data_IF_167470548798
#
_entry.id   IF_167470548798
#
_cell.length_a   1.000
_cell.length_b   1.000
_cell.length_c   1.000
_cell.angle_alpha   90.00
_cell.angle_beta   90.00
_cell.angle_gamma   90.00
#
_symmetry.space_group_name_H-M   'P 1'
#
loop_
_entity.id
_entity.type
_entity.pdbx_description
1 polymer ?
#
# COMPACT_ATOMS: atom_id res chain seq x y z
N UNK A 1 14.80 -9.25 5.19
CA UNK A 1 16.00 -9.49 4.10
C UNK A 1 16.01 -10.84 3.20
N UNK A 2 16.98 -10.23 2.09
CA UNK A 2 17.27 -11.76 0.98
C UNK A 2 17.69 -12.64 2.11
N UNK A 3 18.26 -13.99 1.93
CA UNK A 3 18.71 -15.16 2.32
C UNK A 3 19.96 -15.14 0.96
N UNK A 4 21.13 -14.78 1.38
CA UNK A 4 22.07 -15.24 -0.18
C UNK A 4 22.71 -16.43 1.12
N UNK A 5 23.34 -17.17 -0.26
CA UNK A 5 24.53 -18.67 -0.15
C UNK A 5 25.42 -18.27 -1.19
N UNK A 6 26.91 -18.25 -0.75
CA UNK A 6 27.94 -17.59 -1.82
C UNK A 6 28.27 -19.10 -1.95
N UNK A 7 28.94 -19.20 -3.53
CA UNK A 7 29.64 -20.53 -3.46
C UNK A 7 31.24 -19.73 -4.30
N UNK A 8 31.69 -20.09 -3.79
CA UNK A 8 33.68 -19.59 -4.59
C UNK A 8 33.86 -20.66 -5.41
N UNK A 9 33.92 -20.55 -6.40
CA UNK A 9 34.58 -21.65 -7.33
C UNK A 9 35.14 -21.04 -8.86
N UNK A 10 35.92 -21.39 -9.67
CA UNK A 10 36.04 -21.26 -10.98
C UNK A 10 35.94 -22.65 -11.68
N UNK A 11 34.59 -23.11 -11.18
CA UNK A 11 34.09 -24.25 -12.28
C UNK A 11 33.17 -23.00 -12.66
N UNK A 12 32.62 -23.43 -14.08
CA UNK A 12 31.59 -22.98 -14.74
C UNK A 12 30.31 -23.56 -15.32
N UNK A 13 29.57 -23.62 -14.88
CA UNK A 13 28.51 -24.31 -15.75
C UNK A 13 27.45 -23.38 -16.47
N UNK A 14 27.15 -24.40 -17.53
CA UNK A 14 25.87 -23.65 -18.35
C UNK A 14 24.36 -23.96 -17.52
N UNK A 15 23.84 -22.90 -17.80
CA UNK A 15 22.52 -23.07 -17.10
C UNK A 15 22.00 -24.63 -17.12
N UNK A 16 21.81 -24.75 -18.31
CA UNK A 16 20.93 -26.50 -18.87
C UNK A 16 21.32 -27.40 -17.47
N UNK A 17 22.79 -27.27 -17.33
CA UNK A 17 23.36 -28.41 -16.58
C UNK A 17 23.11 -28.45 -15.09
N UNK A 18 22.68 -27.04 -14.45
CA UNK A 18 21.93 -26.78 -13.32
C UNK A 18 20.50 -27.12 -13.60
N UNK A 19 19.31 -27.02 -14.89
CA UNK A 19 18.51 -27.37 -14.99
C UNK A 19 18.00 -28.64 -14.91
N UNK A 20 19.16 -29.43 -15.68
CA UNK A 20 19.02 -30.90 -15.71
C UNK A 20 19.54 -31.54 -14.06
N UNK A 21 20.03 -31.19 -13.92
CA UNK A 21 20.18 -31.56 -12.26
C UNK A 21 19.28 -31.52 -11.34
N UNK A 22 18.82 -29.93 -11.22
CA UNK A 22 17.57 -29.73 -10.75
C UNK A 22 15.90 -30.82 -11.23
N UNK A 23 15.87 -31.03 -12.42
CA UNK A 23 15.43 -31.85 -12.64
C UNK A 23 14.54 -33.32 -12.10
N UNK A 24 16.39 -33.79 -12.11
CA UNK A 24 16.31 -34.91 -11.24
C UNK A 24 16.22 -35.20 -10.13
N UNK A 25 15.70 -33.80 -9.52
CA UNK A 25 15.61 -34.63 -8.17
C UNK A 25 13.82 -34.40 -8.29
N UNK A 26 13.23 -34.57 -8.97
CA UNK A 26 11.71 -35.07 -9.36
C UNK A 26 10.76 -33.98 -9.03
N UNK A 27 11.04 -32.66 -8.93
CA UNK A 27 10.04 -31.25 -8.52
C UNK A 27 10.17 -31.15 -10.09
N UNK A 28 8.62 -30.25 -10.49
CA UNK A 28 8.57 -29.66 -11.01
C UNK A 28 8.63 -27.94 -11.00
N UNK A 29 9.55 -27.47 -11.76
CA UNK A 29 10.00 -26.19 -11.84
C UNK A 29 9.53 -25.55 -13.10
N UNK A 30 8.56 -24.34 -13.07
CA UNK A 30 8.84 -22.99 -13.77
C UNK A 30 10.19 -22.24 -13.77
N UNK A 31 10.73 -22.11 -15.37
CA UNK A 31 11.62 -21.56 -15.61
C UNK A 31 11.69 -19.66 -15.58
N UNK A 32 11.14 -19.05 -15.29
CA UNK A 32 11.19 -17.54 -15.66
C UNK A 32 12.59 -16.80 -16.42
N UNK A 33 13.88 -17.17 -15.93
CA UNK A 33 14.72 -16.39 -16.71
C UNK A 33 15.97 -17.76 -16.73
N UNK A 34 16.31 -17.75 -17.75
CA UNK A 34 17.34 -19.49 -18.18
C UNK A 34 18.95 -18.40 -18.62
N UNK A 35 18.99 -17.42 -18.81
CA UNK A 35 20.49 -17.31 -18.97
C UNK A 35 20.95 -16.57 -17.74
N UNK A 36 22.33 -16.66 -17.99
CA UNK A 36 23.06 -15.81 -16.81
C UNK A 36 23.31 -14.30 -17.27
N UNK A 37 23.75 -13.24 -15.90
CA UNK A 37 24.08 -13.74 -14.84
C UNK A 37 22.52 -13.87 -13.88
N UNK A 38 21.64 -14.01 -14.12
CA UNK A 38 20.49 -14.37 -13.37
C UNK A 38 19.36 -15.59 -13.53
N UNK A 39 19.78 -16.56 -13.31
CA UNK A 39 18.37 -17.97 -13.62
C UNK A 39 17.41 -17.82 -12.34
N UNK A 40 16.12 -17.52 -13.14
CA UNK A 40 15.43 -17.61 -12.26
C UNK A 40 14.05 -18.48 -12.39
N UNK A 41 13.66 -19.09 -11.18
CA UNK A 41 12.77 -20.85 -11.30
C UNK A 41 12.26 -20.76 -10.16
N UNK A 42 11.17 -21.38 -10.02
CA UNK A 42 10.13 -21.46 -8.59
C UNK A 42 9.19 -23.42 -9.07
N UNK A 43 8.90 -23.50 -8.10
CA UNK A 43 8.19 -25.01 -7.67
C UNK A 43 6.68 -24.14 -8.71
N UNK A 44 6.14 -25.08 -9.47
CA UNK A 44 4.83 -25.45 -10.02
C UNK A 44 4.05 -24.98 -8.79
N UNK A 45 2.57 -23.72 -9.48
CA UNK A 45 1.89 -23.75 -9.01
C UNK A 45 1.78 -23.43 -7.03
N UNK A 46 3.02 -23.48 -6.63
CA UNK A 46 3.67 -23.20 -5.54
C UNK A 46 4.33 -21.89 -5.08
N UNK A 47 5.11 -21.43 -5.80
CA UNK A 47 6.18 -20.70 -5.94
C UNK A 47 5.49 -19.09 -5.90
N UNK A 48 6.00 -18.30 -4.45
CA UNK A 48 5.16 -16.96 -4.86
C UNK A 48 6.66 -15.68 -5.64
N UNK A 49 8.00 -16.15 -4.73
CA UNK A 49 8.93 -15.19 -5.34
C UNK A 49 9.99 -16.14 -6.49
N UNK A 50 9.88 -17.62 -6.44
CA UNK A 50 11.09 -18.31 -6.42
C UNK A 50 12.69 -18.56 -5.94
N UNK A 51 13.69 -18.79 -6.76
CA UNK A 51 14.58 -18.60 -6.69
C UNK A 51 15.42 -17.87 -7.16
N UNK A 52 16.42 -17.35 -7.21
CA UNK A 52 17.80 -16.56 -8.02
C UNK A 52 19.25 -17.40 -8.10
N UNK A 53 19.91 -17.97 -9.15
CA UNK A 53 21.13 -17.83 -9.06
C UNK A 53 21.76 -17.06 -9.90
N UNK A 54 23.16 -16.47 -8.95
CA UNK A 54 23.32 -15.46 -10.25
C UNK A 54 24.81 -15.48 -10.37
N UNK A 55 25.19 -15.36 -10.95
CA UNK A 55 26.21 -15.18 -11.59
C UNK A 55 27.53 -14.25 -11.21
N UNK A 56 28.59 -14.36 -10.36
CA UNK A 56 29.50 -13.17 -10.21
C UNK A 56 31.14 -14.10 -10.66
N UNK A 57 32.04 -13.05 -10.27
CA UNK A 57 33.09 -12.98 -10.81
C UNK A 57 33.52 -14.09 -10.03
N UNK A 58 33.41 -14.19 -9.06
CA UNK A 58 34.60 -15.13 -7.76
C UNK A 58 33.52 -16.76 -7.78
N UNK A 59 32.30 -16.91 -8.56
CA UNK A 59 31.43 -18.10 -8.20
C UNK A 59 29.84 -17.75 -8.58
N UNK A 60 29.10 -18.44 -7.75
CA UNK A 60 27.82 -18.08 -7.68
C UNK A 60 26.77 -18.14 -6.42
N UNK A 61 25.93 -17.25 -6.37
CA UNK A 61 24.97 -16.82 -5.22
C UNK A 61 23.80 -17.36 -5.76
N UNK A 62 23.27 -18.48 -4.45
CA UNK A 62 22.06 -18.25 -4.31
C UNK A 62 21.21 -17.86 -3.59
N UNK A 63 20.11 -17.02 -4.09
CA UNK A 63 19.31 -16.08 -3.52
C UNK A 63 18.05 -16.34 -3.58
N UNK A 64 17.47 -16.33 -2.20
CA UNK A 64 15.71 -16.08 -1.78
C UNK A 64 15.47 -14.78 -1.32
N UNK A 65 14.43 -14.18 -1.76
CA UNK A 65 14.12 -12.84 -1.54
C UNK A 65 13.63 -12.80 -0.51
N UNK A 66 13.34 -11.58 0.17
CA UNK A 66 12.27 -11.52 1.33
C UNK A 66 11.06 -11.68 1.10
N UNK A 67 10.54 -12.08 2.31
CA UNK A 67 8.70 -12.29 2.12
C UNK A 67 8.89 -13.44 0.78
N UNK A 68 9.83 -14.44 0.92
CA UNK A 68 9.40 -15.23 0.00
C UNK A 68 8.28 -16.65 0.71
N UNK A 69 7.67 -17.34 -0.01
CA UNK A 69 6.92 -18.50 1.04
C UNK A 69 7.74 -19.66 1.55
N UNK A 70 7.14 -20.33 2.10
CA UNK A 70 7.57 -22.26 2.41
C UNK A 70 8.16 -23.17 1.52
N UNK A 71 7.08 -22.65 -0.12
CA UNK A 71 7.67 -23.49 -1.09
C UNK A 71 9.07 -23.27 -1.91
N UNK A 72 9.28 -21.29 -1.70
CA UNK A 72 10.85 -20.93 -1.67
C UNK A 72 11.57 -21.24 -1.05
N UNK A 73 11.38 -21.57 0.09
CA UNK A 73 12.23 -21.71 1.44
C UNK A 73 12.72 -23.07 1.14
N UNK A 74 12.06 -23.87 0.94
CA UNK A 74 12.33 -25.23 0.62
C UNK A 74 12.78 -25.57 -0.10
N UNK A 75 12.51 -24.89 -1.75
CA UNK A 75 13.27 -24.93 -2.71
C UNK A 75 14.99 -24.43 -2.81
N UNK A 76 14.82 -23.40 -1.80
CA UNK A 76 16.27 -22.50 -1.85
C UNK A 76 16.74 -23.78 -0.88
N UNK A 77 16.89 -24.51 -0.32
CA UNK A 77 17.61 -25.24 0.64
C UNK A 77 17.94 -26.52 -0.33
N UNK A 78 17.07 -27.07 -1.12
CA UNK A 78 16.90 -28.18 -2.18
C UNK A 78 18.36 -27.16 -3.17
N UNK A 79 18.48 -25.86 -3.59
CA UNK A 79 19.39 -25.60 -4.37
C UNK A 79 20.52 -25.36 -3.91
N UNK A 80 20.82 -25.01 -2.78
CA UNK A 80 22.03 -24.73 -2.11
C UNK A 80 22.51 -25.94 -1.66
N UNK A 81 22.09 -27.28 -1.50
CA UNK A 81 22.46 -28.63 -1.28
C UNK A 81 23.36 -29.00 -2.40
N UNK A 82 22.32 -28.74 -4.00
CA UNK A 82 22.74 -29.53 -5.34
C UNK A 82 23.96 -28.29 -5.79
N UNK A 83 23.86 -27.00 -5.71
CA UNK A 83 25.34 -25.94 -5.89
C UNK A 83 26.08 -26.29 -4.65
N UNK A 84 26.19 -27.02 -3.66
CA UNK A 84 27.51 -27.66 -2.72
C UNK A 84 27.86 -28.58 -3.47
N UNK A 85 26.82 -29.83 -4.39
CA UNK A 85 27.57 -30.56 -5.04
C UNK A 85 28.27 -30.63 -6.10
N UNK A 86 27.68 -29.92 -6.61
CA UNK A 86 28.30 -29.09 -8.26
C UNK A 86 29.80 -28.26 -8.16
N UNK A 87 29.95 -27.70 -7.18
CA UNK A 87 31.05 -27.07 -6.73
C UNK A 87 31.82 -27.90 -6.27
N UNK A 88 31.81 -28.45 -5.88
CA UNK A 88 32.18 -29.86 -4.49
C UNK A 88 32.98 -29.19 -3.80
N UNK A 89 31.72 -28.35 -2.99
CA UNK A 89 32.63 -28.01 -1.72
C UNK A 89 31.91 -28.51 -0.19
N UNK A 90 32.61 -28.35 0.53
CA UNK A 90 32.04 -28.84 2.09
C UNK A 90 30.95 -28.43 3.39
N UNK A 91 31.02 -27.00 2.66
CA UNK A 91 30.06 -26.31 3.36
C UNK A 91 29.59 -24.75 2.36
N UNK A 92 28.46 -24.31 2.97
CA UNK A 92 28.28 -22.91 2.25
C UNK A 92 28.34 -21.83 3.40
N UNK A 93 28.09 -20.57 2.87
CA UNK A 93 28.43 -19.23 3.77
C UNK A 93 27.19 -18.70 3.23
N UNK A 94 26.64 -18.37 4.65
CA UNK A 94 25.14 -17.80 4.83
C UNK A 94 25.40 -15.89 5.02
N UNK A 95 25.37 -15.18 4.32
CA UNK A 95 24.89 -13.94 4.58
C UNK A 95 26.51 -13.52 4.26
N UNK A 96 27.61 -14.21 3.91
CA UNK A 96 29.09 -13.39 4.02
C UNK A 96 29.57 -13.79 5.73
N UNK A 97 29.35 -14.99 6.21
CA UNK A 97 30.11 -15.80 7.19
C UNK A 97 30.98 -16.21 7.23
N UNK A 98 31.83 -15.75 8.20
CA UNK A 98 33.52 -16.96 7.92
C UNK A 98 33.40 -18.24 7.98
N UNK A 99 32.41 -18.50 8.84
CA UNK A 99 32.67 -20.31 9.06
C UNK A 99 31.36 -20.98 8.06
N UNK A 100 31.64 -21.99 7.12
CA UNK A 100 30.84 -22.55 6.54
C UNK A 100 30.11 -23.50 7.59
N UNK A 101 28.91 -23.08 6.83
CA UNK A 101 27.72 -25.00 7.52
C UNK A 101 27.90 -25.64 6.52
N UNK A 102 28.15 -26.77 7.24
CA UNK A 102 28.11 -28.17 6.81
C UNK A 102 26.95 -29.24 5.69
N UNK A 103 26.05 -28.98 6.60
CA UNK A 103 24.52 -29.15 5.96
C UNK A 103 23.67 -28.23 6.19
N UNK A 104 22.95 -27.99 4.47
CA UNK A 104 21.99 -26.96 3.91
C UNK A 104 20.85 -27.99 4.76
N UNK A 105 20.09 -28.95 4.82
CA UNK A 105 19.62 -29.50 4.75
C UNK A 105 18.94 -29.92 6.68
N UNK A 106 19.60 -29.68 6.86
CA UNK A 106 19.82 -29.37 8.87
C UNK A 106 19.36 -27.98 8.93
N UNK A 107 20.76 -27.40 8.57
CA UNK A 107 20.31 -25.60 8.92
C UNK A 107 18.93 -25.24 8.44
N UNK A 108 18.88 -25.57 7.16
CA UNK A 108 17.35 -25.06 6.69
C UNK A 108 15.78 -25.58 6.74
N UNK A 109 16.26 -26.58 8.06
CA UNK A 109 14.61 -27.34 8.47
C UNK A 109 13.37 -26.25 8.73
N UNK A 110 12.41 -27.19 9.36
CA UNK A 110 10.89 -26.51 9.69
C UNK A 110 11.31 -25.27 10.10
N UNK A 111 12.13 -25.47 11.40
CA UNK A 111 12.35 -24.05 12.17
C UNK A 111 12.82 -22.93 11.96
N UNK A 112 14.22 -22.86 10.88
CA UNK A 112 14.45 -22.12 10.17
C UNK A 112 13.48 -21.17 9.04
N UNK A 113 12.75 -22.17 8.40
CA UNK A 113 11.66 -21.48 7.49
C UNK A 113 10.84 -21.29 8.15
N UNK A 114 10.07 -21.31 9.44
CA UNK A 114 9.48 -20.67 10.57
C UNK A 114 9.96 -19.04 10.60
N UNK A 115 11.07 -19.00 10.71
CA UNK A 115 11.60 -17.90 11.89
C UNK A 115 11.61 -17.25 10.08
N UNK A 116 12.31 -17.52 9.52
CA UNK A 116 12.45 -16.52 8.09
C UNK A 116 10.79 -15.79 7.12
N UNK A 117 9.74 -16.71 7.70
CA UNK A 117 8.46 -16.49 7.49
C UNK A 117 7.76 -15.47 8.72
N UNK A 118 8.12 -15.46 9.62
CA UNK A 118 8.20 -14.53 11.21
C UNK A 118 8.48 -13.52 11.04
N UNK A 119 10.21 -13.20 10.67
CA UNK A 119 10.78 -12.43 10.21
C UNK A 119 10.24 -11.40 9.44
N UNK A 120 9.69 -12.16 7.91
CA UNK A 120 9.47 -11.28 7.02
C UNK A 120 7.85 -11.00 6.83
N UNK A 121 6.82 -11.38 8.05
CA UNK A 121 5.94 -10.33 8.35
C UNK A 121 6.40 -9.39 9.68
N UNK A 122 7.36 -9.33 10.07
CA UNK A 122 7.69 -8.27 11.22
C UNK A 122 8.20 -7.03 10.56
N UNK A 123 8.87 -7.59 9.65
CA UNK A 123 9.86 -6.84 8.55
C UNK A 123 8.68 -5.83 7.74
N UNK A 124 7.46 -6.81 7.01
CA UNK A 124 6.02 -6.67 6.11
C UNK A 124 5.71 -5.49 7.02
N UNK A 125 5.10 -5.50 8.27
CA UNK A 125 4.20 -4.53 9.35
C UNK A 125 5.04 -3.91 9.50
N UNK A 126 6.30 -3.83 9.98
CA UNK A 126 7.44 -2.40 10.78
C UNK A 126 7.24 -1.50 8.96
N UNK A 127 7.64 -1.86 8.19
CA UNK A 127 8.00 -1.45 6.69
C UNK A 127 6.19 -0.34 6.19
N UNK A 128 5.19 -0.79 6.29
CA UNK A 128 4.01 -0.91 6.43
C UNK A 128 3.42 0.62 7.28
N UNK A 129 3.25 0.44 8.52
CA UNK A 129 3.68 1.12 9.07
C UNK A 129 4.61 1.98 9.30
N UNK A 130 5.49 1.85 9.30
CA UNK A 130 6.75 3.34 9.12
C UNK A 130 6.40 4.30 8.13
N UNK A 131 6.43 3.80 6.78
CA UNK A 131 5.88 4.46 5.24
C UNK A 131 4.99 4.91 5.20
N UNK A 132 3.42 4.27 5.91
CA UNK A 132 2.07 4.54 5.29
C UNK A 132 1.89 4.12 3.98
N UNK A 133 2.95 3.41 3.04
CA UNK A 133 2.66 3.11 1.95
C UNK A 133 2.65 1.75 1.71
N UNK A 134 2.07 1.13 0.57
CA UNK A 134 2.18 -0.23 0.07
C UNK A 134 3.94 -0.63 -0.12
N UNK A 135 4.08 -2.19 0.43
CA UNK A 135 5.17 -2.60 -0.09
C UNK A 135 5.01 -3.30 -1.27
N UNK A 136 5.76 -2.59 -2.32
CA UNK A 136 6.34 -3.80 -3.45
C UNK A 136 6.83 -4.69 -3.55
N UNK A 137 7.11 -5.48 -4.23
CA UNK A 137 8.00 -6.98 -4.27
C UNK A 137 7.65 -7.64 -5.86
N UNK A 138 8.87 -7.82 -6.11
CA UNK A 138 8.58 -8.93 -7.14
C UNK A 138 8.45 -10.14 -7.20
N UNK A 139 7.24 -10.74 -7.50
CA UNK A 139 6.79 -12.16 -7.44
C UNK A 139 7.95 -12.91 -8.50
N UNK A 140 7.02 -14.24 -8.30
CA UNK A 140 7.68 -15.18 -9.76
C UNK A 140 7.81 -14.53 -11.34
N UNK A 141 6.54 -14.10 -11.71
CA UNK A 141 6.23 -13.75 -12.65
C UNK A 141 5.57 -12.45 -13.31
N UNK A 142 5.07 -11.46 -11.79
CA UNK A 142 5.12 -10.16 -11.93
C UNK A 142 4.77 -9.66 -10.34
N UNK A 143 4.73 -8.46 -10.06
CA UNK A 143 4.97 -7.56 -8.70
C UNK A 143 3.67 -7.88 -8.11
N UNK A 144 3.95 -7.90 -7.16
CA UNK A 144 2.74 -7.76 -6.32
C UNK A 144 2.73 -6.52 -4.68
N UNK A 145 1.41 -5.90 -4.30
CA UNK A 145 1.65 -5.25 -3.59
C UNK A 145 1.08 -5.41 -2.27
N UNK A 146 1.76 -5.64 -0.87
CA UNK A 146 1.00 -5.63 0.36
C UNK A 146 0.72 -3.88 1.07
N UNK A 147 -0.55 -4.01 1.37
CA UNK A 147 -0.40 -2.39 1.86
C UNK A 147 -1.26 -2.55 3.23
N UNK A 148 -2.02 -1.64 3.49
CA UNK A 148 -3.07 -1.64 5.20
C UNK A 148 -4.05 -2.75 4.92
N UNK A 149 -4.68 -2.48 3.64
CA UNK A 149 -6.17 -2.85 3.17
C UNK A 149 -5.50 -4.64 3.43
N UNK A 150 -4.48 -5.10 2.49
CA UNK A 150 -4.40 -6.10 2.54
C UNK A 150 -4.07 -7.06 3.87
N UNK A 151 -3.09 -6.31 5.07
CA UNK A 151 -2.54 -7.05 6.15
C UNK A 151 -4.64 -6.87 7.27
N UNK A 152 -4.89 -6.08 6.86
CA UNK A 152 -5.89 -5.91 7.46
C UNK A 152 -6.83 -7.04 7.74
N UNK A 153 -7.03 -7.75 5.76
CA UNK A 153 -7.60 -8.51 5.22
C UNK A 153 -7.46 -10.00 5.89
N UNK A 154 -5.90 -9.67 5.98
CA UNK A 154 -5.42 -11.28 6.56
C UNK A 154 -5.08 -10.97 7.74
N UNK A 155 -5.37 -10.29 8.41
CA UNK A 155 -5.31 -10.06 10.55
C UNK A 155 -3.93 -10.04 10.47
N UNK A 156 -2.95 -9.40 9.81
CA UNK A 156 -1.07 -9.65 9.96
C UNK A 156 -0.73 -7.98 10.84
N UNK A 157 -1.60 -7.18 10.99
CA UNK A 157 -1.57 -5.59 11.62
C UNK A 157 -1.85 -5.94 12.90
N UNK A 158 -2.60 -6.80 13.83
CA UNK A 158 -2.29 -6.73 15.25
C UNK A 158 -0.69 -7.06 15.79
N UNK A 159 -0.47 -6.24 16.92
CA UNK A 159 1.16 -6.84 17.72
C UNK A 159 1.19 -8.72 17.80
N UNK A 160 0.20 -9.16 18.28
CA UNK A 160 0.35 -10.53 18.59
C UNK A 160 -0.68 -11.53 17.07
N UNK A 161 0.14 -10.89 15.94
CA UNK A 161 -0.53 -11.79 14.60
C UNK A 161 -0.18 -13.02 14.61
N UNK A 162 -1.00 -13.79 14.16
CA UNK A 162 -0.66 -15.41 14.11
C UNK A 162 0.20 -15.82 12.80
N UNK A 163 1.51 -16.61 12.63
CA UNK A 163 2.27 -16.62 11.45
C UNK A 163 1.28 -17.58 10.81
N UNK A 164 0.31 -17.82 11.12
CA UNK A 164 -0.44 -19.10 10.22
C UNK A 164 -1.55 -17.84 9.58
N UNK A 165 -1.54 -17.11 9.78
CA UNK A 165 -2.05 -15.33 8.75
C UNK A 165 -0.92 -15.24 7.32
N UNK A 166 0.02 -15.24 8.43
CA UNK A 166 1.46 -14.71 7.19
C UNK A 166 1.19 -15.93 5.89
N UNK A 167 1.31 -17.24 6.57
CA UNK A 167 1.22 -18.31 5.69
C UNK A 167 -0.20 -18.02 4.85
N UNK A 168 -1.03 -18.19 4.89
CA UNK A 168 -2.56 -17.68 4.65
C UNK A 168 -2.58 -16.83 3.24
N UNK A 169 -1.87 -15.61 3.84
CA UNK A 169 -1.46 -14.56 3.41
C UNK A 169 -0.54 -14.41 1.64
N UNK A 170 0.64 -15.26 2.11
CA UNK A 170 1.47 -15.57 1.06
C UNK A 170 1.33 -16.89 0.01
N UNK A 171 0.01 -18.02 0.48
CA UNK A 171 -0.42 -18.49 -0.36
C UNK A 171 -1.25 -18.34 -1.62
N UNK A 172 -2.02 -17.37 -1.06
CA UNK A 172 -3.03 -16.27 -1.39
C UNK A 172 -2.17 -15.75 -2.73
N UNK A 173 -1.13 -14.97 -2.82
CA UNK A 173 -0.44 -14.41 -3.15
C UNK A 173 0.50 -15.19 -4.14
N UNK A 174 0.50 -16.37 -3.91
CA UNK A 174 1.54 -17.68 -4.56
C UNK A 174 0.39 -17.95 -5.47
N UNK A 175 -1.13 -18.55 -5.27
CA UNK A 175 -2.23 -18.52 -6.11
C UNK A 175 -2.47 -17.71 -6.95
N UNK A 176 -2.93 -16.25 -7.01
CA UNK A 176 -2.23 -15.13 -7.94
C UNK A 176 -1.27 -15.52 -9.04
N UNK A 177 -0.36 -15.65 -8.46
CA UNK A 177 0.90 -15.63 -9.22
C UNK A 177 0.98 -16.61 -10.49
N UNK A 178 0.18 -18.02 -10.16
CA UNK A 178 -0.34 -19.20 -11.07
C UNK A 178 -1.54 -19.01 -11.78
N UNK A 179 -2.33 -18.05 -11.05
CA UNK A 179 -3.99 -18.07 -12.20
C UNK A 179 -3.46 -17.20 -13.16
N UNK A 180 -2.68 -16.03 -12.93
CA UNK A 180 -2.39 -15.12 -14.22
C UNK A 180 -1.22 -15.61 -15.23
N UNK A 181 -0.28 -16.40 -14.86
CA UNK A 181 0.93 -16.72 -15.66
C UNK A 181 0.23 -17.57 -16.69
N UNK A 182 -0.79 -18.26 -16.51
CA UNK A 182 -1.14 -18.77 -17.77
C UNK A 182 -2.42 -18.48 -18.80
N UNK A 183 -2.74 -16.86 -18.07
CA UNK A 183 -3.20 -16.30 -18.99
C UNK A 183 -2.40 -15.32 -20.13
N UNK A 184 -2.87 -15.41 -21.66
CA UNK A 184 -1.80 -14.42 -21.74
C UNK A 184 -2.66 -13.01 -22.49
N UNK A 185 -1.48 -12.02 -22.50
CA UNK A 185 -2.07 -10.67 -22.44
C UNK A 185 -2.82 -9.88 -21.58
N UNK A 186 -2.71 -9.87 -20.58
CA UNK A 186 -3.67 -9.41 -19.35
C UNK A 186 -3.26 -7.93 -18.98
N UNK A 187 -2.38 -7.32 -19.01
CA UNK A 187 -2.30 -5.88 -19.42
C UNK A 187 -1.10 -5.77 -20.00
N UNK A 188 -1.29 -4.09 -20.19
CA UNK A 188 0.04 -3.55 -21.04
C UNK A 188 0.36 -2.61 -19.93
N UNK A 189 1.81 -2.99 -19.58
CA UNK A 189 2.99 -2.39 -18.75
C UNK A 189 3.55 -0.94 -19.72
N UNK A 190 3.42 -0.04 -19.00
CA UNK A 190 4.93 0.74 -19.73
C UNK A 190 5.46 1.55 -18.63
N UNK A 191 6.59 1.62 -18.63
CA UNK A 191 7.50 2.42 -17.57
C UNK A 191 8.16 3.59 -18.57
N UNK A 192 8.00 4.63 -18.03
CA UNK A 192 8.78 5.87 -18.80
C UNK A 192 9.72 6.24 -17.19
N UNK A 193 10.77 6.79 -18.29
CA UNK A 193 11.56 7.77 -17.72
C UNK A 193 11.06 9.00 -16.63
N UNK A 194 11.25 9.27 -15.66
CA UNK A 194 10.81 10.47 -14.69
C UNK A 194 11.64 11.20 -14.24
N UNK A 195 11.93 12.25 -15.73
CA UNK A 195 13.26 13.63 -15.38
C UNK A 195 12.70 14.38 -13.96
N UNK A 196 11.43 14.51 -13.44
CA UNK A 196 11.44 15.25 -11.90
C UNK A 196 11.18 14.39 -11.12
N UNK A 197 11.60 13.53 -10.94
CA UNK A 197 12.06 12.38 -9.62
C UNK A 197 13.66 12.44 -9.59
N UNK A 198 13.86 12.97 -8.22
CA UNK A 198 15.11 13.36 -7.58
C UNK A 198 15.72 11.73 -7.38
N UNK A 199 15.14 10.86 -7.19
CA UNK A 199 15.62 9.72 -7.61
C UNK A 199 15.66 8.72 -8.36
N UNK A 200 15.06 9.17 -9.48
CA UNK A 200 15.89 8.82 -11.13
C UNK A 200 14.03 7.63 -10.90
N UNK A 201 13.46 7.71 -10.04
CA UNK A 201 12.36 6.77 -10.05
C UNK A 201 11.47 6.37 -11.44
N UNK A 202 11.38 5.46 -12.23
CA UNK A 202 10.09 5.59 -13.33
C UNK A 202 8.73 5.49 -12.86
N UNK A 203 8.32 6.51 -13.66
CA UNK A 203 6.60 6.73 -13.93
C UNK A 203 6.21 5.18 -14.22
N UNK A 204 5.45 4.62 -14.11
CA UNK A 204 4.73 3.35 -14.33
C UNK A 204 3.34 3.86 -14.59
N UNK A 205 2.76 3.41 -15.75
CA UNK A 205 1.34 2.89 -16.56
C UNK A 205 0.73 1.75 -16.32
N UNK A 206 -0.59 1.49 -16.13
CA UNK A 206 -0.98 0.77 -16.85
C UNK A 206 -2.17 1.06 -17.99
N UNK A 207 -2.17 0.38 -19.51
CA UNK A 207 -2.74 0.81 -20.66
C UNK A 207 -3.74 -0.09 -20.65
N UNK A 208 -4.85 0.64 -20.27
CA UNK A 208 -6.37 -0.28 -20.87
C UNK A 208 -6.92 0.28 -22.24
N UNK A 209 -6.74 -0.81 -23.17
CA UNK A 209 -7.07 -0.11 -24.69
C UNK A 209 -8.34 -0.67 -25.28
N UNK A 210 -8.68 0.04 -26.15
CA UNK A 210 -9.56 -0.60 -26.98
C UNK A 210 -9.14 -0.64 -28.50
N UNK A 211 -9.76 -1.40 -29.49
CA UNK A 211 -9.28 -1.24 -30.86
C UNK A 211 -10.63 -1.99 -31.67
N UNK A 212 -11.14 -1.80 -32.45
CA UNK A 212 -12.15 -2.18 -33.31
C UNK A 212 -13.63 -2.66 -32.33
N UNK A 213 -13.69 -2.24 -31.17
CA UNK A 213 -14.39 -1.80 -30.43
C UNK A 213 -14.87 -3.69 -29.89
N UNK A 214 -13.19 -3.71 -29.43
CA UNK A 214 -12.70 -4.73 -28.75
C UNK A 214 -11.56 -4.11 -27.46
N UNK A 215 -11.53 -4.29 -25.99
CA UNK A 215 -10.35 -4.40 -25.01
C UNK A 215 -9.24 -5.07 -25.04
N UNK A 216 -8.61 -4.76 -25.53
CA UNK A 216 -7.24 -5.42 -25.23
C UNK A 216 -6.21 -4.80 -24.86
N UNK A 217 -5.40 -5.61 -23.44
CA UNK A 217 -5.51 -6.99 -23.09
C UNK A 217 -6.52 -6.40 -21.78
N UNK A 218 -7.22 -6.65 -21.36
CA UNK A 218 -7.85 -6.66 -20.32
C UNK A 218 -8.36 -7.88 -18.98
N UNK A 219 -7.64 -8.55 -18.18
CA UNK A 219 -8.21 -8.88 -17.39
C UNK A 219 -7.79 -8.48 -15.65
N UNK A 220 -6.58 -7.76 -16.17
CA UNK A 220 -6.88 -6.96 -14.23
C UNK A 220 -5.78 -5.64 -15.29
N UNK A 221 -5.97 -5.05 -14.00
CA UNK A 221 -4.91 -3.35 -13.79
C UNK A 221 -4.17 -3.67 -12.97
N UNK A 222 -2.72 -3.78 -13.17
CA UNK A 222 -1.70 -3.85 -12.58
C UNK A 222 -1.13 -3.06 -11.60
N UNK A 223 -0.09 -2.92 -10.31
CA UNK A 223 0.37 -1.71 -10.08
C UNK A 223 1.31 -0.74 -11.23
N UNK A 224 0.82 0.67 -10.96
CA UNK A 224 1.08 1.85 -11.67
C UNK A 224 0.85 3.09 -10.99
N UNK A 225 1.47 4.21 -11.40
CA UNK A 225 1.12 5.44 -10.62
C UNK A 225 -0.18 5.88 -11.09
N UNK A 226 0.02 5.60 -12.84
CA UNK A 226 -1.06 6.01 -13.32
C UNK A 226 -1.50 4.97 -14.74
N UNK A 227 -3.26 5.19 -14.63
CA UNK A 227 -3.92 4.40 -15.41
C UNK A 227 -4.11 5.15 -16.50
N UNK A 228 -3.80 4.75 -17.74
CA UNK A 228 -4.26 5.34 -18.98
C UNK A 228 -5.16 4.34 -19.95
N UNK A 229 -6.23 5.13 -20.12
CA UNK A 229 -7.38 4.89 -21.25
C UNK A 229 -7.03 5.41 -22.56
N UNK A 230 -6.99 4.62 -23.39
CA UNK A 230 -6.34 4.64 -24.83
C UNK A 230 -7.77 3.93 -25.96
N UNK A 231 -8.55 4.77 -26.47
CA UNK A 231 -9.74 4.19 -27.74
C UNK A 231 -8.62 4.28 -28.84
N UNK A 232 -7.84 3.62 -29.90
CA UNK A 232 -7.35 3.79 -30.85
C UNK A 232 -7.74 3.96 -31.67
N UNK A 233 -9.06 4.05 -32.24
CA UNK A 233 -9.21 4.28 -33.42
C UNK A 233 -9.88 5.87 -33.53
N UNK A 234 -10.16 6.43 -32.39
CA UNK A 234 -10.93 7.65 -32.12
C UNK A 234 -10.48 8.64 -30.98
N UNK A 235 -9.20 8.34 -30.48
CA UNK A 235 -9.14 9.41 -29.15
C UNK A 235 -7.65 10.03 -28.55
N UNK A 236 -7.46 10.58 -28.19
CA UNK A 236 -6.71 11.18 -27.30
C UNK A 236 -7.01 9.86 -26.12
N UNK A 237 -5.54 9.55 -25.92
CA UNK A 237 -5.32 9.34 -24.38
C UNK A 237 -5.56 9.79 -23.19
N UNK A 238 -6.91 8.87 -22.52
CA UNK A 238 -7.22 10.10 -21.21
C UNK A 238 -6.29 8.98 -19.47
N UNK A 239 -5.67 9.75 -19.00
CA UNK A 239 -4.33 9.33 -17.85
C UNK A 239 -5.03 9.51 -16.50
N UNK A 240 -5.05 9.15 -15.85
CA UNK A 240 -5.70 9.41 -14.36
C UNK A 240 -4.24 9.00 -13.43
N UNK A 241 -4.56 8.88 -12.40
CA UNK A 241 -3.83 8.92 -11.11
C UNK A 241 -4.57 7.41 -10.59
N UNK A 242 -3.68 6.42 -10.14
CA UNK A 242 -4.17 4.62 -10.02
C UNK A 242 -5.24 5.32 -8.52
N UNK A 243 -5.24 6.44 -7.74
CA UNK A 243 -5.60 6.85 -6.47
C UNK A 243 -7.44 6.88 -7.59
N UNK A 244 -7.17 7.61 -8.73
CA UNK A 244 -8.35 8.23 -9.24
C UNK A 244 -9.25 7.04 -9.56
N UNK A 245 -8.37 6.08 -10.26
CA UNK A 245 -9.25 5.13 -10.83
C UNK A 245 -10.32 4.22 -10.30
N UNK A 246 -9.55 4.05 -8.70
CA UNK A 246 -10.78 3.81 -7.79
C UNK A 246 -12.26 4.58 -8.06
N UNK A 247 -12.74 5.50 -8.29
CA UNK A 247 -13.44 6.20 -8.16
C UNK A 247 -14.39 6.12 -9.02
N UNK A 248 -13.77 5.51 -10.46
CA UNK A 248 -14.30 5.08 -11.96
C UNK A 248 -14.40 4.03 -12.16
N UNK A 249 -14.14 3.32 -11.60
CA UNK A 249 -13.92 1.51 -11.35
C UNK A 249 -15.62 1.20 -11.25
N UNK A 250 -16.54 0.65 -11.99
CA UNK A 250 -17.75 -0.05 -11.38
C UNK A 250 -17.94 -0.62 -10.55
N UNK A 251 -18.94 -0.47 -9.17
CA UNK A 251 -18.61 -1.47 -7.69
C UNK A 251 -18.89 -2.98 -8.23
N UNK A 252 -19.38 -3.35 -9.70
CA UNK A 252 -19.65 -4.88 -10.32
C UNK A 252 -18.65 -5.14 -11.22
N UNK A 253 -17.96 -6.18 -10.51
CA UNK A 253 -17.28 -6.72 -11.49
C UNK A 253 -15.76 -6.49 -11.33
N UNK A 254 -15.17 -6.30 -10.63
CA UNK A 254 -13.88 -5.80 -10.26
C UNK A 254 -13.85 -6.37 -9.04
N UNK A 255 -12.26 -7.45 -8.81
CA UNK A 255 -12.01 -7.91 -7.29
C UNK A 255 -10.58 -6.93 -7.01
N UNK A 256 -9.89 -6.38 -6.22
CA UNK A 256 -9.08 -6.60 -5.43
C UNK A 256 -8.23 -7.94 -5.53
N UNK A 257 -7.08 -7.53 -6.60
CA UNK A 257 -5.99 -9.12 -6.04
C UNK A 257 -5.05 -8.62 -4.72
N UNK A 258 -4.51 -7.86 -4.93
CA UNK A 258 -3.59 -7.11 -3.50
C UNK A 258 -4.12 -5.75 -3.89
N UNK A 259 -3.11 -5.06 -2.91
CA UNK A 259 -3.47 -3.25 -2.75
C UNK A 259 -3.63 -2.75 -3.88
N UNK A 260 -3.40 -3.06 -4.59
CA UNK A 260 -3.16 -1.99 -6.14
C UNK A 260 -3.45 -2.89 -7.28
N UNK A 261 -3.89 -4.00 -7.34
CA UNK A 261 -4.14 -4.84 -8.67
C UNK A 261 -5.59 -5.37 -8.84
N UNK A 262 -6.11 -4.70 -9.44
CA UNK A 262 -7.59 -5.20 -9.91
C UNK A 262 -7.78 -6.18 -11.05
N UNK A 263 -8.52 -7.64 -10.53
CA UNK A 263 -9.19 -8.16 -11.74
C UNK A 263 -10.15 -7.96 -12.31
N UNK A 264 -10.73 -8.39 -13.27
CA UNK A 264 -12.19 -8.13 -13.78
C UNK A 264 -12.57 -9.54 -14.06
N UNK A 265 -13.91 -9.87 -13.06
CA UNK A 265 -14.26 -11.23 -13.15
C UNK A 265 -15.03 -11.68 -14.56
N UNK A 266 -15.12 -10.51 -15.39
CA UNK A 266 -15.64 -11.09 -16.75
C UNK A 266 -15.29 -10.14 -17.49
N UNK A 267 -14.71 -10.72 -19.33
CA UNK A 267 -14.20 -9.57 -19.87
C UNK A 267 -15.07 -8.03 -20.06
N UNK A 268 -14.53 -7.06 -19.41
CA UNK A 268 -15.39 -6.10 -19.86
C UNK A 268 -15.75 -5.87 -20.96
N UNK A 269 -16.80 -5.10 -21.26
CA UNK A 269 -17.69 -4.79 -21.82
C UNK A 269 -17.31 -3.60 -22.90
N UNK A 270 -17.57 -3.59 -24.30
CA UNK A 270 -16.77 -1.88 -24.98
C UNK A 270 -17.85 -0.75 -24.38
N UNK A 271 -18.92 -0.97 -24.15
CA UNK A 271 -19.90 0.51 -23.48
C UNK A 271 -19.20 0.72 -22.01
N UNK A 272 -19.10 -0.20 -21.45
CA UNK A 272 -18.06 0.03 -20.24
C UNK A 272 -17.19 0.34 -19.86
N UNK A 273 -16.29 0.34 -21.05
CA UNK A 273 -15.24 0.92 -21.20
C UNK A 273 -15.26 2.10 -21.91
N UNK A 274 -16.05 2.94 -22.69
CA UNK A 274 -16.57 3.78 -23.51
C UNK A 274 -16.77 4.48 -21.71
N UNK A 275 -17.93 4.78 -21.22
CA UNK A 275 -18.12 5.09 -19.78
C UNK A 275 -17.28 5.33 -19.08
N UNK A 276 -15.95 4.39 -18.50
CA UNK A 276 -14.64 4.18 -17.94
C UNK A 276 -14.49 5.81 -18.38
N UNK A 277 -13.97 5.77 -19.71
CA UNK A 277 -13.08 6.85 -20.47
C UNK A 277 -13.45 8.44 -20.49
N UNK A 278 -15.00 8.27 -20.10
CA UNK A 278 -16.00 9.50 -19.80
C UNK A 278 -15.54 9.82 -18.47
N UNK A 279 -15.88 9.10 -17.72
CA UNK A 279 -15.52 9.40 -16.34
C UNK A 279 -14.51 9.42 -15.87
N UNK A 280 -13.18 9.21 -16.87
CA UNK A 280 -11.61 9.64 -16.78
C UNK A 280 -11.64 10.72 -17.06
N UNK A 281 -12.57 11.26 -18.07
CA UNK A 281 -11.93 12.29 -18.75
C UNK A 281 -11.88 13.84 -17.26
N UNK A 282 -12.90 13.34 -16.22
CA UNK A 282 -12.45 14.17 -15.38
C UNK A 282 -11.93 14.44 -13.99
N UNK A 283 -10.69 13.56 -14.45
CA UNK A 283 -9.36 14.02 -13.51
C UNK A 283 -8.22 13.34 -14.37
N UNK A 284 -8.43 13.84 -15.37
CA UNK A 284 -7.42 14.16 -16.94
C UNK A 284 -6.06 14.56 -15.79
N UNK A 285 -4.92 13.62 -15.92
CA UNK A 285 -3.73 14.34 -15.61
C UNK A 285 -3.19 14.74 -16.72
N UNK A 286 -2.98 16.22 -16.83
CA UNK A 286 -2.36 17.33 -18.00
C UNK A 286 -0.75 17.25 -17.80
N UNK A 287 -0.19 17.10 -16.37
CA UNK A 287 1.13 16.64 -16.46
C UNK A 287 1.32 15.27 -15.70
N UNK A 288 1.91 14.32 -16.54
CA UNK A 288 2.65 12.92 -16.39
C UNK A 288 3.29 13.04 -14.94
N UNK A 289 4.58 14.04 -15.48
CA UNK A 289 5.57 13.88 -14.63
C UNK A 289 5.58 15.37 -13.21
N UNK A 290 4.68 16.15 -13.20
CA UNK A 290 4.28 16.87 -12.01
C UNK A 290 4.40 15.65 -11.14
N UNK A 291 5.03 16.09 -10.05
CA UNK A 291 5.23 15.34 -8.74
C UNK A 291 3.87 15.52 -8.04
N UNK A 292 3.16 14.42 -8.15
CA UNK A 292 1.88 13.98 -7.23
C UNK A 292 1.88 14.63 -6.11
N UNK A 293 1.46 15.69 -5.79
CA UNK A 293 1.12 16.49 -4.87
C UNK A 293 -0.01 15.72 -4.34
N UNK A 294 0.05 15.42 -2.90
CA UNK A 294 -0.76 14.97 -2.18
C UNK A 294 -2.20 14.92 -2.47
N UNK A 295 -3.29 13.60 -2.31
CA UNK A 295 -4.33 13.84 -2.45
C UNK A 295 -5.16 14.92 -1.50
N UNK A 296 -6.11 16.01 -1.56
CA UNK A 296 -6.11 17.48 -0.77
C UNK A 296 -5.89 18.15 -1.25
N UNK A 297 -4.98 18.57 -2.34
CA UNK A 297 -3.86 19.87 -2.31
C UNK A 297 -5.13 20.49 -3.41
N UNK A 298 -6.04 20.15 -3.82
CA UNK A 298 -7.24 20.70 -4.89
C UNK A 298 -7.95 21.54 -3.27
N UNK A 299 -8.45 22.95 -3.38
CA UNK A 299 -9.37 23.30 -2.80
C UNK A 299 -10.64 23.23 -4.22
N UNK A 300 -11.40 22.41 -3.89
CA UNK A 300 -12.57 22.43 -4.59
C UNK A 300 -13.90 23.45 -3.85
N UNK A 301 -14.10 24.37 -5.03
CA UNK A 301 -15.09 25.61 -4.58
C UNK A 301 -16.33 24.88 -4.46
N UNK A 302 -16.67 23.40 -5.07
CA UNK A 302 -18.00 22.96 -4.63
C UNK A 302 -17.90 22.24 -3.21
N UNK A 303 -17.09 21.92 -2.49
CA UNK A 303 -16.93 21.38 -1.34
C UNK A 303 -16.83 22.22 -0.24
N UNK A 304 -17.73 22.29 0.70
CA UNK A 304 -17.80 23.67 2.14
C UNK A 304 -16.69 22.67 3.27
N UNK A 305 -16.45 23.56 3.52
CA UNK A 305 -15.34 22.99 5.18
C UNK A 305 -16.02 23.19 6.21
N UNK A 306 -16.05 22.26 6.99
CA UNK A 306 -16.56 22.39 8.53
C UNK A 306 -15.74 22.12 9.40
N UNK A 307 -15.78 22.56 10.53
CA UNK A 307 -14.77 22.94 11.56
C UNK A 307 -15.51 21.66 13.22
N UNK A 308 -15.17 20.75 13.11
CA UNK A 308 -15.51 20.48 14.31
C UNK A 308 -14.49 20.70 15.73
N UNK A 309 -15.42 20.18 16.65
CA UNK A 309 -14.47 20.87 18.22
C UNK A 309 -14.77 20.00 18.62
N UNK A 310 -13.49 19.74 19.60
CA UNK A 310 -13.53 18.33 20.34
C UNK A 310 -12.39 18.87 21.68
N UNK A 311 -13.60 18.41 22.79
CA UNK A 311 -13.17 18.74 24.22
C UNK A 311 -12.60 17.51 25.24
N UNK A 312 -11.82 16.88 25.23
CA UNK A 312 -11.49 15.52 25.62
C UNK A 312 -11.95 15.43 26.95
N UNK A 313 -11.84 16.69 27.76
CA UNK A 313 -12.44 16.58 29.09
C UNK A 313 -13.97 16.85 29.24
N UNK A 314 -14.80 16.92 28.51
CA UNK A 314 -16.18 16.83 28.16
C UNK A 314 -17.27 16.12 27.20
N UNK A 315 -16.35 15.68 26.04
CA UNK A 315 -16.83 14.87 25.13
C UNK A 315 -17.05 12.88 25.83
N UNK A 316 -17.33 12.35 24.60
CA UNK A 316 -17.39 11.09 24.65
C UNK A 316 -16.15 10.55 24.34
N UNK A 317 -15.88 11.04 23.66
CA UNK A 317 -14.00 10.18 23.50
C UNK A 317 -13.27 11.32 23.94
N UNK A 318 -12.58 10.19 25.01
CA UNK A 318 -11.56 10.75 25.72
C UNK A 318 -10.15 11.38 24.76
N UNK A 319 -8.97 11.21 25.60
CA UNK A 319 -7.54 11.35 25.09
C UNK A 319 -6.68 10.08 25.17
N UNK A 320 -7.67 9.24 25.65
CA UNK A 320 -7.26 8.05 25.60
C UNK A 320 -7.73 7.57 23.89
N UNK A 321 -9.25 7.21 24.01
CA UNK A 321 -10.22 6.75 22.94
C UNK A 321 -9.51 7.53 21.52
N UNK A 322 -9.32 8.72 21.78
CA UNK A 322 -8.18 9.25 20.39
C UNK A 322 -6.98 8.58 19.84
N UNK A 323 -6.73 8.91 20.66
CA UNK A 323 -5.14 7.83 21.00
C UNK A 323 -4.39 6.54 20.62
N UNK A 324 -5.79 5.80 21.28
CA UNK A 324 -6.39 4.12 20.44
C UNK A 324 -6.64 4.19 19.44
N UNK A 325 -7.33 5.20 18.81
CA UNK A 325 -7.73 5.48 17.49
C UNK A 325 -6.33 5.13 15.94
N UNK A 326 -5.71 6.12 16.60
CA UNK A 326 -4.36 6.68 15.94
C UNK A 326 -4.36 5.34 14.64
N UNK A 327 -3.69 4.21 15.61
CA UNK A 327 -3.09 2.80 15.07
C UNK A 327 -4.13 2.32 14.11
N UNK A 328 -5.57 2.92 14.32
CA UNK A 328 -6.71 2.11 13.64
C UNK A 328 -7.24 2.97 12.68
N UNK A 329 -6.93 4.41 12.24
CA UNK A 329 -7.62 5.10 11.40
C UNK A 329 -8.23 4.71 10.26
N UNK A 330 -7.78 3.37 9.68
CA UNK A 330 -8.01 2.63 8.78
C UNK A 330 -9.43 1.56 8.84
N UNK A 331 -9.69 1.82 10.17
CA UNK A 331 -10.82 0.44 10.69
C UNK A 331 -11.77 1.04 11.52
N UNK A 332 -11.46 1.76 12.53
CA UNK A 332 -12.02 2.61 13.24
C UNK A 332 -12.98 3.73 12.60
N UNK A 333 -14.25 3.37 13.01
CA UNK A 333 -15.26 3.90 12.67
C UNK A 333 -15.63 5.42 12.99
N UNK A 334 -15.26 6.80 12.52
CA UNK A 334 -15.63 7.82 13.11
C UNK A 334 -17.05 7.96 12.92
N UNK A 335 -17.49 9.16 13.96
CA UNK A 335 -18.27 9.94 13.66
C UNK A 335 -18.81 10.87 14.41
N UNK A 336 -19.12 12.18 13.86
CA UNK A 336 -19.16 13.24 14.87
C UNK A 336 -20.67 14.32 14.60
N UNK A 337 -21.08 14.69 15.66
CA UNK A 337 -21.87 15.58 16.01
C UNK A 337 -21.76 16.73 15.08
N UNK A 338 -23.14 17.16 14.11
CA UNK A 338 -22.48 18.62 13.45
C UNK A 338 -23.79 19.55 13.07
N UNK A 339 -23.07 20.79 13.38
CA UNK A 339 -24.46 21.59 14.63
C UNK A 339 -25.09 22.28 12.95
N UNK A 340 -24.21 22.50 11.97
CA UNK A 340 -24.73 23.39 10.63
C UNK A 340 -24.73 22.46 9.89
N UNK A 341 -25.29 21.68 10.07
CA UNK A 341 -26.09 19.65 9.38
C UNK A 341 -26.49 20.25 7.96
N UNK A 342 -27.57 20.94 8.22
CA UNK A 342 -28.61 21.47 6.76
C UNK A 342 -27.59 22.28 6.07
N UNK A 343 -26.47 22.25 5.97
CA UNK A 343 -25.65 23.05 5.44
C UNK A 343 -24.41 21.74 4.27
N UNK A 344 -24.39 20.89 4.99
CA UNK A 344 -23.47 19.86 4.86
C UNK A 344 -24.15 18.34 4.19
N UNK A 345 -23.39 17.50 3.56
CA UNK A 345 -23.55 16.40 2.55
C UNK A 345 -22.01 15.57 2.45
N UNK A 346 -22.31 14.35 2.08
CA UNK A 346 -21.34 13.72 1.80
C UNK A 346 -20.09 14.11 0.86
N UNK A 347 -19.04 13.90 1.31
CA UNK A 347 -18.02 14.55 0.66
C UNK A 347 -17.21 15.73 0.85
N UNK A 348 -18.41 16.82 1.61
CA UNK A 348 -18.05 17.67 2.28
C UNK A 348 -16.40 17.47 3.24
N UNK A 349 -15.56 17.96 3.28
CA UNK A 349 -14.63 18.36 4.14
C UNK A 349 -15.08 19.17 5.86
N UNK A 350 -13.89 17.66 6.36
CA UNK A 350 -13.96 18.54 8.15
C UNK A 350 -12.47 19.00 8.67
N UNK A 351 -12.43 19.33 9.63
CA UNK A 351 -11.55 19.49 10.11
C UNK A 351 -11.63 19.53 12.05
N UNK A 352 -11.16 18.45 12.71
CA UNK A 352 -11.05 18.43 14.00
C UNK A 352 -10.42 19.42 14.92
N UNK A 353 -10.31 19.97 15.26
CA UNK A 353 -10.14 21.03 16.39
C UNK A 353 -9.86 20.12 18.05
N UNK A 354 -9.20 20.11 18.68
CA UNK A 354 -8.59 20.13 19.77
C UNK A 354 -8.65 21.26 20.65
N UNK A 355 -9.81 21.22 21.61
CA UNK A 355 -9.87 22.59 22.81
C UNK A 355 -10.06 22.33 23.68
N UNK A 356 -9.54 23.41 24.63
CA UNK A 356 -10.16 22.96 26.11
C UNK A 356 -8.38 23.22 26.57
N UNK A 357 -7.94 22.38 27.79
CA UNK A 357 -6.62 22.14 28.91
C UNK A 357 -5.29 21.88 27.54
N UNK A 358 -4.57 22.09 27.63
CA UNK A 358 -3.52 21.25 27.07
C UNK A 358 -3.11 21.65 25.35
N UNK A 359 -2.23 21.23 25.01
CA UNK A 359 -2.00 21.52 23.46
C UNK A 359 -3.07 21.50 22.60
N UNK A 360 -3.72 22.36 22.10
CA UNK A 360 -4.98 22.64 21.08
C UNK A 360 -4.61 22.89 19.88
N UNK A 361 -5.20 22.61 19.13
CA UNK A 361 -5.01 22.69 17.33
C UNK A 361 -5.75 21.62 16.84
N UNK A 362 -5.68 21.94 15.39
CA UNK A 362 -6.10 20.43 14.16
C UNK A 362 -5.36 18.80 14.85
N UNK A 363 -6.22 17.93 14.71
CA UNK A 363 -5.85 16.65 15.77
C UNK A 363 -6.38 15.89 14.81
N UNK A 364 -7.21 16.18 13.33
CA UNK A 364 -7.98 15.57 12.51
C UNK A 364 -8.69 15.93 11.30
N UNK A 365 -8.20 15.54 10.46
CA UNK A 365 -8.85 16.43 9.29
C UNK A 365 -9.30 14.90 7.90
N UNK A 366 -10.26 14.87 7.00
CA UNK A 366 -10.89 14.23 5.93
C UNK A 366 -12.33 14.98 5.30
N UNK A 367 -12.64 13.78 4.68
CA UNK A 367 -14.22 13.93 4.69
C UNK A 367 -15.65 13.62 5.51
N UNK A 368 -16.39 13.82 4.41
CA UNK A 368 -17.89 13.12 5.70
C UNK A 368 -18.05 12.44 5.17
N UNK A 369 -18.15 10.89 5.53
CA UNK A 369 -18.61 9.79 4.55
C UNK A 369 -19.87 9.32 4.71
N UNK A 370 -21.12 10.22 5.28
CA UNK A 370 -22.45 9.97 5.12
C UNK A 370 -23.43 11.16 4.91
N UNK A 371 -24.19 11.17 4.65
CA UNK A 371 -24.80 12.47 4.62
C UNK A 371 -25.53 12.46 6.04
N UNK A 372 -26.15 13.84 6.87
CA UNK A 372 -26.46 13.99 8.04
C UNK A 372 -27.70 12.96 8.42
N UNK A 373 -27.35 12.31 9.73
CA UNK A 373 -28.52 11.68 10.03
C UNK A 373 -28.65 12.04 11.87
N UNK A 374 -30.07 11.60 11.87
CA UNK A 374 -30.21 11.89 13.75
C UNK A 374 -29.69 10.77 14.43
N UNK A 375 -29.11 11.31 15.61
CA UNK A 375 -28.49 9.69 16.73
C UNK A 375 -29.25 10.40 18.05
N UNK A 376 -28.77 9.78 18.85
CA UNK A 376 -28.90 9.95 20.41
C UNK A 376 -27.95 11.41 20.48
N UNK A 377 -28.82 11.58 21.65
CA UNK A 377 -27.58 13.13 22.10
C UNK A 377 -26.39 12.70 23.68
N UNK A 378 -25.73 12.30 23.08
CA UNK A 378 -24.18 12.40 23.63
C UNK A 378 -24.06 13.20 25.12
N UNK A 379 -24.52 14.06 25.22
CA UNK A 379 -24.75 14.93 26.57
C UNK A 379 -25.91 14.36 27.71
N UNK A 380 -26.66 13.43 27.10
CA UNK A 380 -27.84 13.08 28.63
C UNK A 380 -28.73 14.21 28.21
N UNK A 381 -28.89 15.27 27.53
CA UNK A 381 -29.66 16.23 27.64
C UNK A 381 -30.99 16.55 26.97
N UNK A 382 -31.31 15.49 26.29
CA UNK A 382 -32.44 14.79 25.23
C UNK A 382 -32.51 16.15 23.87
N UNK A 383 -31.62 16.34 23.54
CA UNK A 383 -31.50 17.33 22.11
C UNK A 383 -31.61 16.23 21.15
N UNK A 384 -32.07 17.23 20.04
CA UNK A 384 -32.18 16.12 18.83
C UNK A 384 -30.31 16.91 18.41
N UNK A 385 -29.91 15.60 18.05
CA UNK A 385 -28.50 15.86 17.30
C UNK A 385 -28.39 15.03 15.95
N UNK A 386 -27.57 15.64 15.34
CA UNK A 386 -27.35 15.12 13.89
C UNK A 386 -25.83 14.78 13.69
N UNK A 387 -25.31 14.12 13.00
CA UNK A 387 -23.97 13.31 13.29
C UNK A 387 -24.01 12.92 11.55
N UNK A 388 -22.95 12.79 11.17
CA UNK A 388 -22.28 12.14 9.70
C UNK A 388 -20.90 11.44 10.29
N UNK A 389 -20.97 10.85 9.28
CA UNK A 389 -19.38 9.23 9.55
C UNK A 389 -18.30 10.16 8.93
N UNK A 390 -17.22 9.79 9.52
CA UNK A 390 -15.82 11.12 9.21
C UNK A 390 -15.15 9.45 8.34
N UNK A 391 -14.42 10.24 7.43
CA UNK A 391 -13.39 9.29 6.73
C UNK A 391 -12.46 10.41 6.56
N UNK A 392 -10.94 9.79 8.07
CA UNK A 392 -9.72 10.96 8.13
C UNK A 392 -8.83 10.37 7.16
N UNK A 393 -8.65 11.15 6.73
CA UNK A 393 -6.92 11.61 5.81
C UNK A 393 -6.09 11.70 6.75
N UNK A 394 -5.84 12.61 7.89
CA UNK A 394 -5.14 13.07 8.83
C UNK A 394 -5.70 13.05 10.07
N UNK A 395 -4.62 11.83 11.05
CA UNK A 395 -4.80 12.24 12.32
C UNK A 395 -3.75 12.21 13.22
N UNK A 396 -3.73 13.02 13.96
CA UNK A 396 -2.31 13.17 15.06
C UNK A 396 -2.80 13.11 16.80
N UNK A 397 -1.81 12.71 17.23
CA UNK A 397 -1.67 13.03 18.91
C UNK A 397 -1.29 14.09 19.04
N UNK A 398 -2.07 14.91 19.68
CA UNK A 398 -1.16 16.59 20.09
C UNK A 398 -0.10 16.40 20.75
N UNK A 399 -0.27 15.89 21.90
CA UNK A 399 0.76 15.28 23.29
C UNK A 399 1.83 14.96 22.56
N UNK A 400 2.25 14.13 21.82
CA UNK A 400 3.86 13.90 20.86
C UNK A 400 4.02 14.44 19.57
N UNK A 401 3.17 15.13 18.93
CA UNK A 401 3.29 15.74 17.24
C UNK A 401 3.31 17.13 17.52
N UNK A 402 3.93 17.74 16.59
CA UNK A 402 3.86 19.00 16.23
C UNK A 402 2.12 18.96 15.33
N UNK A 403 1.17 19.80 15.44
CA UNK A 403 -0.34 20.29 15.24
C UNK A 403 -0.15 21.61 14.79
N UNK A 404 -1.09 21.96 13.64
CA UNK A 404 -1.71 23.40 13.30
C UNK A 404 -1.76 23.69 14.75
N UNK A 405 -1.41 24.52 15.50
CA UNK A 405 -2.21 24.93 16.60
C UNK A 405 -3.23 25.89 16.63
N UNK A 406 -3.94 26.42 17.60
CA UNK A 406 -4.99 27.48 17.82
C UNK A 406 -4.62 28.80 17.58
N UNK A 407 -3.31 28.67 17.69
CA UNK A 407 -2.58 30.25 17.95
C UNK A 407 -2.44 30.35 16.54
N UNK A 408 -1.86 29.39 16.05
CA UNK A 408 -1.50 29.72 14.18
C UNK A 408 -3.03 30.10 13.64
N UNK A 409 -4.02 28.77 14.08
CA UNK A 409 -5.21 29.17 13.12
C UNK A 409 -5.83 30.54 13.57
N UNK A 410 -5.60 30.94 14.77
CA UNK A 410 -6.48 32.62 14.95
C UNK A 410 -5.49 33.54 14.43
N UNK A 411 -3.88 33.06 14.00
CA UNK A 411 -3.23 34.51 13.61
C UNK A 411 -4.16 34.44 12.13
N UNK A 412 -4.31 33.21 10.84
CA UNK A 412 -4.19 33.32 10.01
C UNK A 412 -5.57 33.51 9.49
N UNK A 413 -6.48 32.89 10.09
CA UNK A 413 -8.06 33.38 10.41
C UNK A 413 -8.84 33.66 11.36
N UNK A 414 -8.24 34.95 11.68
CA UNK A 414 -8.75 35.76 12.86
C UNK A 414 -10.47 35.59 12.90
N UNK A 415 -11.01 35.78 12.01
CA UNK A 415 -12.79 35.86 11.96
C UNK A 415 -13.46 34.72 12.64
N UNK A 416 -12.94 33.39 12.69
CA UNK A 416 -13.45 32.14 12.89
C UNK A 416 -12.98 32.14 14.87
N UNK A 417 -13.96 31.85 15.41
CA UNK A 417 -14.20 30.90 16.98
C UNK A 417 -12.93 30.07 16.96
N UNK A 418 -11.82 29.71 17.29
CA UNK A 418 -11.25 28.39 17.27
C UNK A 418 -10.68 27.70 18.20
N UNK A 419 -11.83 28.68 19.51
CA UNK A 419 -11.72 28.28 20.93
C UNK A 419 -12.29 27.90 21.47
N UNK A 420 -13.57 27.53 20.99
CA UNK A 420 -15.29 26.47 21.28
C UNK A 420 -16.28 27.04 20.00
N UNK A 421 -17.35 26.89 21.19
CA UNK A 421 -18.49 26.90 20.25
C UNK A 421 -19.42 25.69 20.12
N UNK A 422 -20.42 25.52 19.35
CA UNK A 422 -20.45 24.13 18.55
C UNK A 422 -19.96 23.55 17.48
N UNK A 423 -20.00 22.28 17.71
CA UNK A 423 -19.07 21.52 16.70
C UNK A 423 -19.85 21.31 15.25
N UNK A 424 -18.87 21.55 14.35
CA UNK A 424 -19.60 21.02 12.91
C UNK A 424 -20.18 22.75 12.12
N UNK A 425 -19.54 23.90 12.58
CA UNK A 425 -19.55 24.63 11.92
C UNK A 425 -19.02 25.12 10.63
N UNK A 426 -19.76 25.47 9.62
CA UNK A 426 -19.33 25.86 8.49
C UNK A 426 -18.44 27.00 8.09
N UNK A 427 -17.41 27.30 7.22
CA UNK A 427 -16.26 28.35 7.13
C UNK A 427 -17.24 28.64 6.22
N UNK A 428 -17.10 29.78 5.59
CA UNK A 428 -16.86 30.70 4.52
C UNK A 428 -15.42 30.28 3.62
N UNK A 429 -16.08 30.34 2.41
CA UNK A 429 -14.98 30.52 1.28
C UNK A 429 -13.75 30.84 1.17
N UNK A 430 -13.47 32.06 2.00
CA UNK A 430 -11.61 32.84 2.34
C UNK A 430 -11.65 32.03 3.24
N UNK A 431 -12.23 31.73 4.24
CA UNK A 431 -11.76 30.89 5.34
C UNK A 431 -11.31 29.34 5.28
N UNK A 432 -12.08 28.57 4.48
CA UNK A 432 -11.97 27.28 3.65
C UNK A 432 -10.53 27.61 3.39
N UNK A 433 -10.33 28.45 1.97
CA UNK A 433 -9.32 28.57 1.20
C UNK A 433 -7.76 28.75 2.04
N UNK A 434 -7.80 29.76 3.07
CA UNK A 434 -6.39 29.92 4.22
C UNK A 434 -6.41 28.55 4.74
N UNK A 435 -7.73 27.72 5.20
CA UNK A 435 -7.17 26.51 6.21
C UNK A 435 -6.58 25.38 5.15
N UNK A 436 -7.41 25.19 4.30
CA UNK A 436 -6.94 24.16 3.20
C UNK A 436 -5.02 24.66 2.91
N UNK A 437 -4.93 25.65 2.48
CA UNK A 437 -3.29 26.08 2.34
C UNK A 437 -2.45 25.76 3.73
N UNK A 438 -2.72 25.57 4.35
CA UNK A 438 -2.36 25.77 5.89
C UNK A 438 -2.57 23.96 6.11
N UNK A 439 -3.03 23.27 6.29
CA UNK A 439 -3.38 22.05 5.87
C UNK A 439 -2.49 21.45 5.00
N UNK A 440 -2.40 21.26 3.98
CA UNK A 440 -1.43 21.23 2.80
C UNK A 440 -0.15 21.32 3.43
N UNK A 441 0.34 22.90 3.27
CA UNK A 441 1.51 23.13 3.47
C UNK A 441 2.02 22.33 5.17
N UNK A 442 1.58 21.88 5.98
CA UNK A 442 2.14 20.91 7.34
C UNK A 442 1.42 19.31 7.06
N UNK A 443 0.52 18.95 6.01
CA UNK A 443 0.87 17.67 5.42
C UNK A 443 1.77 17.63 4.87
N UNK A 444 2.64 18.12 3.87
CA UNK A 444 3.79 17.80 3.03
C UNK A 444 5.11 17.75 4.04
N UNK A 445 5.26 18.39 4.80
CA UNK A 445 6.27 17.92 6.12
C UNK A 445 6.22 16.47 6.98
N UNK A 446 5.24 15.78 6.87
CA UNK A 446 6.06 14.56 7.20
C UNK A 446 5.28 13.46 6.41
N UNK A 447 6.31 12.61 6.82
CA UNK A 447 6.85 11.03 5.97
C UNK A 447 5.95 9.93 6.46
N UNK A 448 5.17 10.38 7.81
CA UNK A 448 4.65 8.88 7.90
C UNK A 448 2.91 8.56 7.48
N UNK A 449 2.74 7.95 6.58
CA UNK A 449 1.56 7.58 5.68
C UNK A 449 1.22 6.33 6.17
N UNK A 450 -0.06 5.99 6.85
CA UNK A 450 -0.91 4.60 6.52
C UNK A 450 -1.97 5.05 5.42
N UNK A 451 -1.87 4.48 4.40
CA UNK A 451 -2.82 3.83 2.72
C UNK A 451 -3.14 5.54 2.52
N UNK A 452 -2.33 6.30 2.39
CA UNK A 452 -2.20 7.74 2.32
C UNK A 452 -2.85 8.38 2.89
N UNK A 453 -3.23 7.97 4.52
CA UNK A 453 -3.82 9.15 5.28
C UNK A 453 -1.94 9.44 6.56
N UNK A 454 -2.75 10.38 6.48
CA UNK A 454 -1.64 11.08 7.91
C UNK A 454 -1.52 10.64 8.91
N UNK A 455 -0.56 10.32 9.50
CA UNK A 455 -0.21 9.68 11.03
C UNK A 455 0.90 10.91 12.01
N UNK A 456 0.05 11.23 12.71
CA UNK A 456 1.47 12.13 13.35
C UNK A 456 1.23 11.80 14.69
N UNK A 457 2.24 11.52 15.79
CA UNK A 457 2.78 11.54 16.71
C UNK A 457 2.19 10.16 17.62
N UNK A 458 1.86 9.31 16.12
CA UNK A 458 2.22 7.89 17.34
C UNK A 458 3.60 6.53 17.47
N UNK A 459 3.87 6.99 18.30
CA UNK A 459 5.31 5.81 18.32
C UNK A 459 4.82 4.26 17.44
N UNK A 460 5.57 4.39 16.68
CA UNK A 460 5.65 2.85 16.31
C UNK A 460 6.28 2.12 17.19
N UNK A 461 5.77 0.90 17.80
CA UNK A 461 6.87 0.41 18.95
C UNK A 461 8.01 0.15 18.03
N UNK A 462 9.33 0.81 19.06
CA UNK A 462 10.31 0.68 18.77
C UNK A 462 11.01 -1.03 18.56
N UNK A 463 11.25 -1.15 17.16
CA UNK A 463 11.88 -1.87 17.00
C UNK A 463 13.22 -2.02 18.85
N UNK A 464 12.95 -3.15 19.25
CA UNK A 464 14.08 -2.79 20.53
C UNK A 464 15.18 -4.43 19.46
N UNK A 465 15.63 -3.92 18.72
CA UNK A 465 16.63 -3.94 17.98
C UNK A 465 17.48 -5.58 18.51
N UNK A 466 17.02 -6.49 17.17
CA UNK A 466 17.99 -7.83 17.30
C UNK A 466 18.91 -7.87 16.14
#
# INVERSE_FOLDING_TARGET
MSVCTNFHTTKQFAPNQIFDELFKLGEAFMITSDEFPCLKFGTIHKALRGIEINKNDDGYEVRVCAFANQADLRLYSTVVDLMMSLTNQQGFYENDEEDPIPNPKEFFGDTWIQEQIESSLRMTIALIRHTGKPVIMDGLFFPFCIGPRMAYSFDILPKEADVNNMYTLQDYLAGLQWEFADKEGTSSRMVLANPEDEEDRPLRLSVIYAKDGKIEPFDYVSYANVVCFMEMDQGKPVMIRMEDFWKIVPNEGFVFMDEYQLSCKKPLEYDTFLEMCKRAELFQVDDLFHRFSYPGNGYDEKQKTFVLMWNPAISSVTMEDHNESIPNIMTEHFNWSVYEYQEAKKGDRFVMVRCGEGKTGIVMSGIFDSNPYQGGDWSGKGRTVFYMDLEPNFIANPEKASIITTDELRQAIPTFDWSGGHSGRLLNEEQAKRLEAMLAKYLTQFANHVDGKVVNGFDLPQDNGF
#
